data_IF_707634347480
#
_entry.id   IF_707634347480
#
_cell.length_a   1.000
_cell.length_b   1.000
_cell.length_c   1.000
_cell.angle_alpha   90.00
_cell.angle_beta   90.00
_cell.angle_gamma   90.00
#
_symmetry.space_group_name_H-M   'P 1'
#
loop_
_entity.id
_entity.type
_entity.pdbx_description
1 polymer ?
#
# COMPACT_ATOMS: atom_id res chain seq x y z
N UNK A 1 5.62 -10.42 40.41
CA UNK A 1 5.86 -9.92 38.97
C UNK A 1 7.00 -9.28 38.36
N UNK A 2 8.32 -8.67 39.16
CA UNK A 2 9.43 -7.66 38.52
C UNK A 2 10.37 -8.77 38.35
N UNK A 3 10.18 -10.25 37.81
CA UNK A 3 11.23 -10.80 37.84
C UNK A 3 11.28 -11.80 36.05
N UNK A 4 10.34 -11.10 35.58
CA UNK A 4 10.41 -11.56 33.70
C UNK A 4 11.41 -10.64 33.25
N UNK A 5 10.90 -9.61 33.03
CA UNK A 5 11.88 -8.10 32.55
C UNK A 5 13.68 -7.90 32.94
N UNK A 6 13.69 -8.74 34.02
CA UNK A 6 15.11 -8.43 34.31
C UNK A 6 16.07 -8.65 33.45
N UNK A 7 15.96 -9.36 32.38
CA UNK A 7 16.61 -9.53 31.31
C UNK A 7 16.43 -8.35 30.63
N UNK A 8 15.56 -7.64 30.21
CA UNK A 8 15.54 -6.70 29.03
C UNK A 8 16.42 -4.92 29.84
N UNK A 9 17.65 -4.86 29.27
CA UNK A 9 18.32 -3.73 29.83
C UNK A 9 17.89 -2.19 29.20
N UNK A 10 16.47 -2.17 29.62
CA UNK A 10 15.58 -0.93 29.72
C UNK A 10 16.23 0.52 30.18
N UNK A 11 16.08 1.81 29.62
CA UNK A 11 17.05 2.56 30.07
C UNK A 11 15.97 3.84 30.53
N UNK A 12 14.46 3.10 29.72
CA UNK A 12 13.19 3.93 30.11
C UNK A 12 12.19 3.29 31.07
N UNK A 13 12.13 3.52 32.31
CA UNK A 13 11.35 2.68 33.03
C UNK A 13 10.29 3.25 32.99
N UNK A 14 9.41 3.63 32.31
CA UNK A 14 8.02 3.34 31.63
C UNK A 14 7.87 2.41 30.91
N UNK A 15 9.24 1.78 30.13
CA UNK A 15 8.75 0.69 29.12
C UNK A 15 8.61 -0.67 29.88
N UNK A 16 8.75 -0.62 31.37
CA UNK A 16 8.66 -1.88 32.07
C UNK A 16 7.14 -2.68 31.94
N UNK A 17 6.08 -1.84 31.65
CA UNK A 17 5.19 -2.30 31.91
C UNK A 17 4.63 -3.05 30.44
N UNK A 18 4.99 -2.33 29.10
CA UNK A 18 5.26 -2.78 27.96
C UNK A 18 5.82 -3.96 27.41
N UNK A 19 6.97 -3.95 27.84
CA UNK A 19 8.01 -4.85 27.80
C UNK A 19 7.14 -6.43 28.52
N UNK A 20 6.51 -6.25 29.80
CA UNK A 20 5.49 -7.34 29.86
C UNK A 20 4.58 -7.57 29.01
N UNK A 21 3.46 -6.81 28.55
CA UNK A 21 3.21 -7.21 27.61
C UNK A 21 3.62 -7.71 26.40
N UNK A 22 4.80 -7.14 25.56
CA UNK A 22 5.22 -7.98 24.06
C UNK A 22 5.97 -9.24 25.19
N UNK A 23 6.50 -9.63 26.58
CA UNK A 23 6.59 -11.04 26.88
C UNK A 23 6.07 -11.91 26.48
N UNK A 24 4.41 -11.33 26.77
CA UNK A 24 3.19 -11.94 26.96
C UNK A 24 2.68 -12.30 25.60
N UNK A 25 2.96 -11.49 24.63
CA UNK A 25 2.10 -11.70 23.46
C UNK A 25 1.31 -11.11 23.57
N UNK A 26 0.78 -10.01 24.53
CA UNK A 26 -0.53 -9.13 24.45
C UNK A 26 -0.55 -7.99 23.58
N UNK A 27 -1.96 -7.51 23.12
CA UNK A 27 -1.73 -6.34 22.28
C UNK A 27 -1.62 -4.82 23.12
N UNK A 28 -0.91 -4.11 22.95
CA UNK A 28 -0.48 -2.80 23.15
C UNK A 28 -1.62 -2.04 23.08
N UNK A 29 -1.83 -0.76 23.69
CA UNK A 29 -3.04 0.22 23.42
C UNK A 29 -2.79 1.81 22.47
N UNK A 30 -3.36 2.56 22.78
CA UNK A 30 -2.81 3.68 22.22
C UNK A 30 -2.03 4.43 23.15
N UNK A 31 -2.26 4.31 24.24
CA UNK A 31 -0.83 5.31 25.23
C UNK A 31 0.59 4.69 25.15
N UNK A 32 0.66 3.28 25.44
CA UNK A 32 1.71 2.28 25.15
C UNK A 32 2.37 2.84 23.54
N UNK A 33 1.59 2.56 22.48
CA UNK A 33 2.11 3.15 21.55
C UNK A 33 2.49 4.50 21.50
N UNK A 34 1.86 5.56 22.09
CA UNK A 34 2.59 7.09 22.32
C UNK A 34 3.74 6.81 23.10
N UNK A 35 3.85 6.04 23.98
CA UNK A 35 4.96 5.94 24.90
C UNK A 35 6.18 5.73 23.64
N UNK A 36 6.11 4.14 23.19
CA UNK A 36 6.89 3.63 22.12
C UNK A 36 7.44 4.58 21.15
N UNK A 37 6.86 5.54 20.69
CA UNK A 37 6.82 7.25 19.86
C UNK A 37 7.53 7.94 20.07
N UNK A 38 7.77 8.40 21.48
CA UNK A 38 8.59 9.46 22.48
C UNK A 38 9.44 8.98 23.51
N UNK A 39 9.79 7.81 23.24
CA UNK A 39 10.92 6.85 24.60
C UNK A 39 12.12 7.65 23.55
N UNK A 40 13.26 8.01 24.56
CA UNK A 40 14.67 8.24 23.88
C UNK A 40 15.41 7.08 24.05
N UNK A 41 14.83 5.62 24.58
CA UNK A 41 15.08 4.72 24.73
C UNK A 41 15.07 3.61 23.40
N UNK A 42 15.11 4.33 22.44
CA UNK A 42 15.10 3.33 20.83
C UNK A 42 15.71 2.19 21.13
N UNK A 43 16.95 1.85 21.95
CA UNK A 43 17.30 0.59 21.89
C UNK A 43 16.53 -0.61 22.76
N UNK A 44 15.94 -0.22 23.76
CA UNK A 44 14.83 -0.89 24.10
C UNK A 44 13.74 -0.82 23.58
N UNK A 45 13.54 -0.40 22.51
CA UNK A 45 12.41 -0.36 21.54
C UNK A 45 12.72 -1.56 20.54
N UNK A 46 13.87 -1.72 20.36
CA UNK A 46 14.39 -2.13 19.05
C UNK A 46 14.75 -3.62 19.61
N UNK A 47 15.16 -3.27 21.11
CA UNK A 47 14.96 -5.14 21.50
C UNK A 47 13.84 -5.84 21.25
N UNK A 48 12.71 -4.90 21.95
CA UNK A 48 11.16 -5.78 22.16
C UNK A 48 10.55 -5.97 21.01
N UNK A 49 10.94 -4.80 19.72
CA UNK A 49 10.58 -5.29 18.62
C UNK A 49 11.13 -6.51 18.03
N UNK A 50 12.66 -6.35 18.01
CA UNK A 50 13.21 -7.93 17.65
C UNK A 50 12.73 -9.40 17.81
N UNK A 51 12.30 -9.31 19.40
CA UNK A 51 11.97 -9.98 20.02
C UNK A 51 10.37 -10.76 19.28
N UNK A 52 9.70 -9.68 19.03
CA UNK A 52 8.44 -9.96 18.17
C UNK A 52 8.72 -10.60 17.21
N UNK A 53 9.79 -9.75 16.02
CA UNK A 53 10.02 -10.50 15.01
C UNK A 53 10.31 -11.84 15.28
N UNK A 54 11.55 -11.97 15.45
CA UNK A 54 12.33 -13.59 16.07
C UNK A 54 10.99 -14.64 16.30
N UNK A 55 10.80 -13.88 17.00
CA UNK A 55 8.97 -15.04 17.97
C UNK A 55 8.11 -15.65 16.14
N UNK A 56 7.89 -14.17 15.44
CA UNK A 56 7.10 -14.57 14.15
C UNK A 56 7.50 -15.68 13.01
N UNK A 57 9.14 -14.95 13.17
CA UNK A 57 9.80 -15.19 11.44
C UNK A 57 11.00 -16.11 11.93
N UNK A 58 11.51 -16.06 12.68
CA UNK A 58 13.06 -16.31 13.16
C UNK A 58 14.31 -15.56 12.21
N UNK A 59 15.25 -15.56 12.17
CA UNK A 59 16.24 -15.09 11.19
C UNK A 59 15.77 -14.75 9.81
N UNK A 60 14.68 -15.82 9.45
CA UNK A 60 13.79 -15.41 8.07
C UNK A 60 14.12 -14.18 7.66
N UNK A 61 14.44 -14.05 6.38
CA UNK A 61 13.68 -12.02 5.65
C UNK A 61 13.33 -12.66 4.15
N UNK A 62 11.89 -12.42 3.99
CA UNK A 62 11.67 -12.20 3.13
C UNK A 62 11.89 -11.21 1.78
N UNK A 63 11.89 -11.38 0.90
CA UNK A 63 12.21 -10.69 -0.61
C UNK A 63 11.44 -11.44 -1.50
N UNK A 64 11.01 -10.99 -2.25
CA UNK A 64 10.61 -11.17 -3.97
C UNK A 64 11.15 -10.28 -5.33
N UNK A 65 11.31 -10.69 -6.17
CA UNK A 65 11.48 -10.14 -7.49
C UNK A 65 9.90 -9.51 -8.28
N UNK A 66 10.48 -7.97 -7.90
CA UNK A 66 9.01 -7.62 -8.74
C UNK A 66 10.05 -6.29 -9.93
N UNK A 67 8.77 -6.27 -10.17
CA UNK A 67 8.89 -4.55 -11.38
C UNK A 67 7.71 -3.93 -11.42
N UNK A 68 7.70 -2.56 -11.78
CA UNK A 68 6.96 -1.29 -11.78
C UNK A 68 6.49 -1.35 -12.82
N UNK A 69 5.23 -0.69 -13.09
CA UNK A 69 4.44 -0.24 -14.44
C UNK A 69 3.98 0.99 -13.65
N UNK A 70 4.17 2.09 -14.58
CA UNK A 70 3.27 2.94 -14.06
C UNK A 70 2.35 3.68 -15.36
N UNK A 71 1.20 3.04 -15.23
CA UNK A 71 0.34 3.48 -16.92
C UNK A 71 0.25 5.39 -17.40
N UNK A 72 -0.08 5.59 -16.39
CA UNK A 72 0.66 7.53 -16.09
C UNK A 72 1.13 7.99 -15.03
N UNK A 73 1.58 9.25 -15.08
CA UNK A 73 2.13 9.73 -14.22
C UNK A 73 1.13 11.15 -14.21
N UNK A 74 0.46 11.46 -15.29
CA UNK A 74 -0.67 12.47 -14.88
C UNK A 74 -1.48 12.11 -14.48
N UNK A 75 -2.04 13.14 -13.32
CA UNK A 75 -2.73 13.24 -11.93
C UNK A 75 -3.63 14.18 -11.80
N UNK A 76 -5.06 14.16 -11.06
CA UNK A 76 -5.78 14.83 -11.12
C UNK A 76 -5.44 15.25 -9.56
N UNK A 77 -5.05 14.55 -8.71
CA UNK A 77 -4.63 14.94 -6.98
C UNK A 77 -3.11 15.71 -7.31
N UNK A 78 -2.87 16.89 -6.75
CA UNK A 78 -1.86 17.78 -6.52
C UNK A 78 -1.32 17.58 -5.00
N UNK A 79 -0.87 16.21 -4.59
CA UNK A 79 -0.57 16.01 -3.73
C UNK A 79 0.91 16.82 -3.03
N UNK A 80 1.33 17.36 -2.15
CA UNK A 80 2.13 18.62 -1.72
C UNK A 80 3.39 17.26 -1.61
N UNK A 81 3.49 16.72 -1.18
CA UNK A 81 4.49 15.47 -1.12
C UNK A 81 4.92 15.12 -2.21
N UNK A 82 4.22 14.45 -3.37
CA UNK A 82 4.32 14.19 -4.19
C UNK A 82 5.34 14.58 -5.56
N UNK A 83 6.83 13.90 -6.03
CA UNK A 83 7.21 14.51 -6.97
C UNK A 83 7.36 13.70 -8.59
N UNK A 84 5.96 12.56 -8.29
CA UNK A 84 5.57 11.66 -9.74
C UNK A 84 5.16 12.71 -10.58
N UNK A 85 3.91 13.18 -10.17
CA UNK A 85 3.01 13.24 -10.61
C UNK A 85 3.26 14.68 -11.73
N UNK A 86 2.53 14.36 -12.60
CA UNK A 86 2.40 16.24 -13.46
C UNK A 86 0.86 16.49 -13.27
N UNK A 87 -0.01 17.79 -13.56
CA UNK A 87 -1.26 17.91 -12.71
C UNK A 87 -1.87 18.04 -14.28
N UNK A 88 -3.18 17.43 -14.12
CA UNK A 88 -3.95 17.47 -15.55
C UNK A 88 -4.24 18.56 -16.21
N UNK A 89 -3.84 19.59 -15.81
CA UNK A 89 -4.05 20.96 -16.40
C UNK A 89 -2.35 20.81 -17.73
N UNK A 90 -1.58 20.18 -17.32
CA UNK A 90 -0.18 20.21 -17.86
C UNK A 90 0.09 18.96 -18.37
N UNK A 91 -0.97 17.63 -18.39
CA UNK A 91 -0.74 16.85 -18.85
C UNK A 91 0.37 15.77 -19.77
N UNK A 92 0.23 17.35 -20.81
CA UNK A 92 0.95 17.07 -22.46
C UNK A 92 2.82 16.86 -22.12
N UNK A 93 2.85 17.14 -20.37
CA UNK A 93 4.16 17.28 -20.11
C UNK A 93 4.33 15.80 -19.59
N UNK A 94 3.26 14.89 -19.14
CA UNK A 94 3.66 13.77 -18.41
C UNK A 94 3.01 12.57 -19.61
N UNK A 95 2.95 11.22 -19.06
CA UNK A 95 2.64 10.05 -19.61
C UNK A 95 1.52 9.46 -19.80
N UNK A 96 1.06 9.13 -20.47
CA UNK A 96 -0.43 8.12 -20.42
C UNK A 96 0.13 6.57 -21.65
N UNK A 97 0.30 5.61 -21.14
CA UNK A 97 0.49 4.64 -21.89
C UNK A 97 -0.80 3.96 -22.26
N UNK A 98 -0.62 3.51 -23.63
CA UNK A 98 -1.91 2.80 -24.55
C UNK A 98 -1.31 1.35 -23.64
N UNK A 99 -2.86 0.64 -23.31
CA UNK A 99 -2.26 -1.15 -23.23
C UNK A 99 -1.10 -1.61 -23.76
N UNK A 100 -1.06 -1.52 -25.44
CA UNK A 100 -0.14 -2.40 -26.27
C UNK A 100 0.95 -1.52 -25.71
N UNK A 101 1.18 -0.39 -25.71
CA UNK A 101 2.93 0.46 -24.71
C UNK A 101 3.11 -0.25 -23.56
N UNK A 102 2.28 -0.16 -22.95
CA UNK A 102 2.36 -0.71 -21.27
C UNK A 102 2.73 -2.07 -20.98
N UNK A 103 1.69 -2.62 -22.46
CA UNK A 103 2.82 -4.54 -22.18
C UNK A 103 4.18 -4.22 -23.16
N UNK A 104 4.22 -3.75 -23.53
CA UNK A 104 5.76 -3.94 -23.92
C UNK A 104 6.77 -2.97 -23.30
N UNK A 105 6.68 -2.23 -22.33
CA UNK A 105 7.25 -1.56 -21.29
C UNK A 105 7.71 -2.86 -20.54
N UNK A 106 6.73 -3.49 -20.11
CA UNK A 106 6.91 -4.66 -18.59
C UNK A 106 7.53 -5.67 -19.94
N UNK A 107 7.28 -5.87 -21.09
CA UNK A 107 8.33 -7.03 -21.93
C UNK A 107 9.90 -6.33 -21.44
N UNK A 108 10.22 -5.58 -21.94
CA UNK A 108 12.00 -4.97 -21.79
C UNK A 108 12.27 -5.23 -20.14
N UNK A 109 11.60 -5.51 -19.42
CA UNK A 109 12.10 -5.39 -18.19
C UNK A 109 11.71 -6.56 -17.18
N UNK A 110 11.17 -7.65 -17.77
CA UNK A 110 10.48 -9.00 -17.26
C UNK A 110 10.97 -10.21 -17.82
N UNK A 111 11.80 -11.13 -16.77
CA UNK A 111 12.11 -12.37 -17.50
C UNK A 111 11.36 -13.67 -16.30
N UNK A 112 11.61 -14.65 -16.31
CA UNK A 112 10.60 -15.63 -15.79
C UNK A 112 10.92 -15.52 -14.17
N UNK A 113 12.12 -14.69 -14.02
CA UNK A 113 12.59 -14.78 -12.42
C UNK A 113 11.77 -13.40 -11.90
N UNK A 114 10.99 -12.57 -12.11
CA UNK A 114 10.24 -12.01 -11.80
C UNK A 114 8.69 -12.23 -11.89
N UNK A 115 8.22 -12.08 -10.18
CA UNK A 115 7.04 -12.97 -9.81
C UNK A 115 5.82 -11.83 -9.84
N UNK A 116 6.17 -10.88 -9.62
CA UNK A 116 5.17 -9.36 -9.28
C UNK A 116 5.13 -8.25 -10.20
N UNK A 117 4.26 -7.67 -10.80
CA UNK A 117 3.83 -6.26 -11.17
C UNK A 117 3.26 -5.60 -10.12
N UNK A 118 4.27 -4.39 -10.13
CA UNK A 118 3.56 -3.76 -8.55
C UNK A 118 2.89 -2.36 -9.85
N UNK A 119 1.78 -2.09 -9.90
CA UNK A 119 1.03 -1.16 -11.18
C UNK A 119 0.12 -0.26 -9.97
N UNK A 120 0.83 0.48 -10.58
CA UNK A 120 0.15 2.25 -9.75
C UNK A 120 0.71 3.78 -10.37
N UNK A 121 -0.53 4.66 -10.74
CA UNK A 121 -0.11 5.76 -11.23
C UNK A 121 -0.81 7.01 -10.51
N UNK A 122 -0.99 7.98 -11.43
CA UNK A 122 -1.48 9.36 -11.70
C UNK A 122 -2.91 8.67 -11.60
N UNK A 123 -3.92 9.50 -11.02
CA UNK A 123 -5.67 9.81 -11.04
C UNK A 123 -6.06 10.26 -12.34
N UNK A 124 -5.65 9.37 -13.62
CA UNK A 124 -6.14 10.35 -14.80
C UNK A 124 -7.78 10.06 -15.37
N UNK A 125 -8.16 11.16 -15.51
CA UNK A 125 -9.90 11.07 -15.51
C UNK A 125 -9.82 10.20 -16.42
N UNK A 126 -9.56 9.92 -17.71
CA UNK A 126 -10.08 8.92 -18.62
C UNK A 126 -9.43 7.87 -18.83
N UNK A 127 -8.95 7.57 -17.95
CA UNK A 127 -8.70 5.70 -17.59
C UNK A 127 -9.54 5.43 -17.18
N UNK A 128 -10.56 4.59 -17.22
CA UNK A 128 -11.74 4.11 -16.73
C UNK A 128 -11.64 2.61 -16.34
N UNK A 129 -12.36 1.95 -15.67
CA UNK A 129 -12.46 0.69 -15.49
C UNK A 129 -12.17 -0.66 -16.68
N UNK A 130 -12.21 -0.05 -18.11
CA UNK A 130 -12.38 -0.59 -18.63
C UNK A 130 -10.92 -0.82 -19.35
N UNK A 131 -10.15 0.54 -19.31
CA UNK A 131 -8.70 0.35 -19.68
C UNK A 131 -7.79 -0.78 -18.70
N UNK A 132 -8.51 -0.24 -17.25
CA UNK A 132 -7.50 -1.81 -16.47
C UNK A 132 -7.88 -3.13 -16.77
N UNK A 133 -9.15 -3.27 -16.76
CA UNK A 133 -9.35 -4.29 -17.10
C UNK A 133 -8.72 -4.83 -18.44
N UNK A 134 -8.56 -4.41 -19.48
CA UNK A 134 -8.06 -4.25 -21.03
C UNK A 134 -6.50 -4.54 -20.60
N UNK A 135 -5.95 -3.72 -20.06
CA UNK A 135 -4.51 -4.00 -19.20
C UNK A 135 -4.25 -5.19 -18.52
N UNK A 136 -4.91 -5.37 -17.79
CA UNK A 136 -4.69 -6.67 -16.74
C UNK A 136 -4.48 -8.15 -17.69
N UNK A 137 -6.10 -7.97 -18.66
CA UNK A 137 -5.84 -9.04 -19.75
C UNK A 137 -4.76 -9.10 -20.46
N UNK A 138 -4.30 -7.73 -21.08
CA UNK A 138 -3.21 -8.25 -21.37
C UNK A 138 -1.94 -8.83 -21.12
N UNK A 139 -1.79 -8.41 -19.73
CA UNK A 139 -0.45 -8.52 -19.11
C UNK A 139 -0.77 -10.18 -18.49
N UNK A 140 -1.75 -10.76 -18.01
CA UNK A 140 -1.79 -11.90 -18.00
C UNK A 140 -1.95 -12.92 -19.20
N UNK A 141 -2.22 -12.33 -20.40
CA UNK A 141 -1.73 -13.25 -21.44
C UNK A 141 -0.29 -13.15 -21.97
N UNK A 142 0.53 -12.15 -21.79
CA UNK A 142 1.60 -12.35 -22.16
C UNK A 142 2.63 -12.81 -21.28
N UNK A 143 2.20 -12.81 -20.16
CA UNK A 143 2.56 -12.81 -18.47
C UNK A 143 1.85 -14.13 -17.58
N UNK A 144 1.32 -14.95 -17.69
CA UNK A 144 0.67 -15.56 -17.24
C UNK A 144 0.89 -16.22 -15.41
N UNK A 145 2.42 -16.07 -15.83
CA UNK A 145 2.87 -16.20 -14.42
C UNK A 145 3.19 -15.24 -12.91
N UNK A 146 3.17 -14.00 -13.75
CA UNK A 146 3.33 -13.13 -12.89
C UNK A 146 1.69 -12.32 -12.06
N UNK A 147 2.27 -12.17 -10.68
CA UNK A 147 1.60 -11.84 -9.76
C UNK A 147 1.04 -10.23 -10.21
N UNK A 148 -0.41 -9.69 -10.53
CA UNK A 148 -0.15 -8.22 -10.62
C UNK A 148 -0.76 -7.83 -9.15
N UNK A 149 -0.20 -7.04 -8.51
CA UNK A 149 -0.45 -6.23 -7.37
C UNK A 149 -0.86 -4.66 -8.18
N UNK A 150 -2.07 -4.35 -7.95
CA UNK A 150 -2.49 -3.18 -8.77
C UNK A 150 -3.22 -2.16 -8.11
N UNK A 151 -3.21 -1.29 -7.88
CA UNK A 151 -4.26 -0.02 -7.67
C UNK A 151 -4.17 -0.18 -6.17
N UNK A 152 -3.37 1.48 -5.79
CA UNK A 152 -4.26 1.86 -4.40
C UNK A 152 -5.83 1.81 -4.26
N UNK A 153 -5.96 2.18 -2.69
CA UNK A 153 -7.24 2.31 -2.41
C UNK A 153 -8.13 3.38 -3.15
N UNK A 154 -6.93 4.47 -3.14
CA UNK A 154 -7.54 6.05 -3.58
C UNK A 154 -7.65 5.63 -5.29
N UNK A 155 -6.99 4.87 -6.03
CA UNK A 155 -7.44 4.90 -7.23
C UNK A 155 -8.34 3.94 -7.74
N UNK A 156 -8.72 2.95 -6.82
CA UNK A 156 -9.61 2.17 -7.01
C UNK A 156 -11.17 3.06 -7.27
N UNK A 157 -11.19 3.70 -5.69
CA UNK A 157 -12.31 5.04 -5.66
C UNK A 157 -12.55 5.54 -6.70
N UNK A 158 -11.45 6.30 -7.51
CA UNK A 158 -11.17 7.40 -8.21
C UNK A 158 -11.99 6.56 -9.69
N UNK A 159 -11.21 5.70 -9.66
CA UNK A 159 -12.12 4.30 -10.80
C UNK A 159 -13.36 4.49 -11.31
N UNK A 160 -13.85 3.94 -9.61
CA UNK A 160 -15.06 3.74 -9.35
C UNK A 160 -15.93 4.93 -9.75
N UNK A 161 -15.74 5.67 -9.18
CA UNK A 161 -16.41 7.55 -9.41
C UNK A 161 -16.35 7.80 -10.91
N UNK A 162 -15.17 7.53 -11.59
CA UNK A 162 -14.64 8.14 -12.69
C UNK A 162 -15.48 7.32 -13.67
N UNK A 163 -16.06 6.01 -13.20
CA UNK A 163 -16.31 4.85 -14.62
C UNK A 163 -17.73 5.29 -14.13
N UNK A 164 -18.27 5.85 -13.14
CA UNK A 164 -19.74 5.51 -13.00
C UNK A 164 -20.25 4.40 -12.32
N UNK A 165 -19.72 3.83 -12.08
CA UNK A 165 -20.31 2.35 -11.39
C UNK A 165 -19.72 2.18 -9.54
N UNK A 166 -20.37 1.38 -8.98
CA UNK A 166 -20.67 1.09 -7.66
C UNK A 166 -18.75 0.39 -7.38
N UNK A 167 -18.69 0.88 -6.39
CA UNK A 167 -17.02 -0.03 -6.09
C UNK A 167 -16.84 -1.53 -6.09
N UNK A 168 -17.48 -2.03 -5.17
CA UNK A 168 -17.61 -3.26 -5.50
C UNK A 168 -18.10 -3.96 -6.92
N UNK A 169 -18.83 -3.24 -8.07
CA UNK A 169 -18.52 -3.64 -8.83
C UNK A 169 -17.22 -4.15 -10.02
N UNK A 170 -16.79 -2.65 -9.87
CA UNK A 170 -15.57 -1.74 -9.93
C UNK A 170 -14.60 -3.04 -9.62
N UNK A 171 -14.59 -3.44 -8.35
CA UNK A 171 -13.16 -4.60 -7.65
C UNK A 171 -13.17 -5.71 -8.36
N UNK A 172 -14.87 -6.71 -8.89
CA UNK A 172 -15.50 -7.81 -9.19
C UNK A 172 -14.84 -7.42 -10.31
N UNK A 173 -14.66 -6.21 -11.75
CA UNK A 173 -14.98 -6.46 -12.87
C UNK A 173 -12.96 -6.33 -12.75
N UNK A 174 -12.13 -5.82 -12.19
CA UNK A 174 -10.70 -5.58 -12.29
C UNK A 174 -10.19 -6.91 -11.91
N UNK A 175 -10.80 -7.42 -10.70
CA UNK A 175 -10.24 -9.16 -10.16
C UNK A 175 -10.47 -9.99 -11.34
N UNK A 176 -11.74 -10.30 -12.02
CA UNK A 176 -11.76 -10.97 -12.92
C UNK A 176 -11.21 -10.68 -14.44
N UNK A 177 -10.87 -9.48 -14.31
CA UNK A 177 -9.99 -9.05 -15.47
C UNK A 177 -8.02 -9.57 -14.84
N UNK A 178 -8.00 -9.78 -13.91
CA UNK A 178 -6.53 -10.42 -13.66
C UNK A 178 -6.34 -10.14 -12.14
N UNK A 179 -6.49 -8.82 -11.62
CA UNK A 179 -6.08 -8.09 -10.51
C UNK A 179 -5.50 -9.30 -8.98
N UNK A 180 -5.06 -9.16 -8.73
CA UNK A 180 -4.24 -10.53 -7.34
C UNK A 180 -4.31 -10.16 -6.25
N UNK A 181 -4.02 -8.62 -6.42
CA UNK A 181 -3.41 -8.08 -5.26
C UNK A 181 -3.51 -6.54 -4.92
N UNK A 182 -3.40 -5.90 -4.02
CA UNK A 182 -3.83 -4.30 -4.07
C UNK A 182 -2.36 -3.72 -3.25
N UNK A 183 -1.65 -3.21 -3.79
CA UNK A 183 -1.12 -2.15 -2.64
C UNK A 183 -1.42 -1.57 -1.53
N UNK A 184 -0.55 -0.97 -0.73
CA UNK A 184 -0.92 -0.19 0.54
C UNK A 184 -1.34 1.13 0.37
N UNK A 185 -0.41 1.93 -0.64
CA UNK A 185 -0.22 3.45 -0.96
C UNK A 185 -1.42 4.04 -0.97
N UNK A 186 -1.08 5.46 -0.50
CA UNK A 186 -2.01 6.37 -0.45
C UNK A 186 -2.81 6.90 0.87
N UNK A 187 -2.59 5.52 1.58
CA UNK A 187 -2.81 6.09 3.12
C UNK A 187 -2.10 7.06 3.56
N UNK A 188 -0.94 7.56 3.33
CA UNK A 188 -0.37 8.52 4.02
C UNK A 188 -1.03 8.43 5.42
N UNK A 189 -0.38 9.94 6.34
CA UNK A 189 -1.10 10.09 7.52
C UNK A 189 -2.77 10.06 7.31
N UNK A 190 -3.53 9.29 8.30
CA UNK A 190 -5.14 9.10 8.33
C UNK A 190 -5.60 10.63 9.14
N UNK A 191 -4.82 11.24 10.35
CA UNK A 191 -5.45 12.65 10.92
C UNK A 191 -6.05 13.74 10.18
N UNK A 192 -7.14 13.88 10.16
CA UNK A 192 -7.56 14.94 9.40
C UNK A 192 -6.63 16.07 8.65
N UNK A 193 -6.11 16.67 10.21
CA UNK A 193 -5.69 17.93 9.97
C UNK A 193 -4.54 17.92 9.55
N UNK A 194 -3.43 16.52 9.39
CA UNK A 194 -2.22 16.51 8.68
C UNK A 194 -2.49 16.38 7.16
N UNK A 195 -3.71 15.58 7.11
CA UNK A 195 -4.27 15.34 5.69
C UNK A 195 -4.45 16.83 4.79
N UNK A 196 -5.04 17.46 5.80
CA UNK A 196 -5.68 18.72 4.83
C UNK A 196 -4.30 19.73 4.21
N UNK A 197 -2.98 19.20 5.04
CA UNK A 197 -2.16 20.21 4.57
C UNK A 197 -1.13 19.27 3.46
N UNK A 198 -1.10 18.01 3.37
CA UNK A 198 -0.10 17.07 2.97
C UNK A 198 -1.30 16.73 0.94
N UNK A 199 -2.16 16.23 1.25
CA UNK A 199 -3.09 15.53 0.39
C UNK A 199 -4.72 15.80 0.68
N UNK A 200 -5.25 16.44 0.94
CA UNK A 200 -6.42 17.05 0.85
C UNK A 200 -7.43 16.76 -0.23
N UNK A 201 -6.66 16.68 -1.64
CA UNK A 201 -7.54 16.37 -2.86
C UNK A 201 -7.91 15.28 -3.24
N UNK A 202 -7.64 13.91 -2.37
CA UNK A 202 -7.71 12.67 -2.73
C UNK A 202 -8.72 11.73 -1.26
N UNK A 203 -8.83 10.58 -1.58
CA UNK A 203 -9.81 9.64 -0.79
C UNK A 203 -9.02 10.03 0.69
N UNK A 204 -9.92 10.39 1.58
CA UNK A 204 -9.62 10.31 2.83
C UNK A 204 -9.29 9.01 4.02
N UNK A 205 -8.73 9.07 4.75
CA UNK A 205 -8.32 7.98 5.72
C UNK A 205 -9.79 6.65 6.22
N UNK A 206 -10.64 6.98 6.78
CA UNK A 206 -11.92 6.76 6.58
C UNK A 206 -12.26 5.88 5.69
N UNK A 207 -12.82 6.87 4.46
CA UNK A 207 -13.19 6.36 3.37
C UNK A 207 -12.05 4.77 2.87
N UNK A 208 -11.13 5.31 3.33
CA UNK A 208 -9.24 4.04 2.53
C UNK A 208 -9.58 3.19 3.04
N UNK A 209 -9.92 2.85 4.47
CA UNK A 209 -10.24 1.84 5.42
C UNK A 209 -11.23 1.24 5.26
N UNK A 210 -12.67 1.57 4.79
CA UNK A 210 -13.81 0.98 4.10
C UNK A 210 -13.77 0.45 3.07
N UNK A 211 -12.57 1.25 1.66
CA UNK A 211 -12.17 0.46 0.02
C UNK A 211 -11.47 -0.80 0.83
N UNK A 212 -10.49 -0.98 1.65
CA UNK A 212 -9.49 -1.84 1.96
C UNK A 212 -10.91 -2.90 2.34
N UNK A 213 -11.12 -2.77 3.36
CA UNK A 213 -12.40 -3.65 3.84
C UNK A 213 -12.83 -4.57 2.58
N UNK A 214 -13.78 -3.48 1.41
CA UNK A 214 -14.13 -4.29 0.88
C UNK A 214 -13.84 -5.00 -0.44
N UNK A 215 -12.13 -4.49 -0.89
CA UNK A 215 -10.86 -5.35 -1.20
C UNK A 215 -11.15 -6.72 -0.45
N UNK A 216 -11.08 -6.75 0.67
CA UNK A 216 -10.45 -8.12 1.55
C UNK A 216 -12.02 -8.72 1.46
N UNK A 217 -13.00 -8.42 1.25
CA UNK A 217 -14.09 -9.01 1.15
C UNK A 217 -14.58 -9.51 -0.20
N UNK A 218 -14.00 -9.18 -1.37
CA UNK A 218 -13.82 -9.75 -2.91
C UNK A 218 -12.78 -10.60 -2.87
N UNK A 219 -12.38 -11.30 -2.15
CA UNK A 219 -11.19 -12.45 -1.64
C UNK A 219 -10.03 -11.77 -1.80
N UNK A 220 -9.82 -10.74 -2.28
CA UNK A 220 -8.21 -9.96 -2.74
C UNK A 220 -7.54 -9.74 -1.29
N UNK A 221 -5.66 -9.57 -1.48
CA UNK A 221 -5.08 -9.16 -0.60
C UNK A 221 -4.65 -7.99 -0.35
N UNK A 222 -4.33 -7.33 0.87
CA UNK A 222 -3.49 -5.84 0.40
C UNK A 222 -2.71 -5.29 1.64
N UNK A 223 -2.34 -4.55 1.18
CA UNK A 223 -1.05 -3.54 2.11
C UNK A 223 -1.80 -2.37 2.99
N UNK A 224 -0.67 -1.49 4.04
CA UNK A 224 -1.28 -0.51 4.13
C UNK A 224 0.21 0.36 4.64
N UNK A 225 0.34 1.38 3.96
CA UNK A 225 1.56 2.28 5.06
C UNK A 225 0.84 3.31 5.76
N UNK A 226 1.70 4.01 5.95
CA UNK A 226 1.82 5.01 6.54
C UNK A 226 2.66 6.31 6.55
#
# INVERSE_FOLDING_TARGET
MMAATNHLRLRDPALGPVAEKVLAGERLDRDEGLLLATTDDLLGVGLMANMVRERLHGDTTYYNINRHLNPTNVCVASCKLCAFYVPWRDRDRGWTYSVDQAVEIVARDVDESVSELHIVGGLHPKLLVAYYEELFRALKRRFPWIHLKALTMVELDFIAKASRLPLEETIVRLRDAGLDSCPGGGAEIFNEEVREEICDHKTDGGRWLEIARIVHEAGLRSNCTM
#
